data_IF_417387405395
#
_entry.id   IF_417387405395
#
_cell.length_a   1.000
_cell.length_b   1.000
_cell.length_c   1.000
_cell.angle_alpha   90.00
_cell.angle_beta   90.00
_cell.angle_gamma   90.00
#
_symmetry.space_group_name_H-M   'P 1'
#
loop_
_entity.id
_entity.type
_entity.pdbx_description
1 polymer ?
#
# COMPACT_ATOMS: atom_id res chain seq x y z
N UNK A 1 -23.59 -3.57 4.74
CA UNK A 1 -22.78 -4.41 5.49
C UNK A 1 -22.04 -5.38 4.81
N UNK A 2 -22.23 -6.14 3.84
CA UNK A 2 -21.72 -6.90 3.26
C UNK A 2 -20.79 -6.67 2.17
N UNK A 3 -21.16 -5.78 1.55
CA UNK A 3 -20.12 -4.65 0.54
C UNK A 3 -19.05 -4.09 0.89
N UNK A 4 -18.81 -3.17 2.09
CA UNK A 4 -17.96 -2.78 2.97
C UNK A 4 -17.09 -4.21 3.63
N UNK A 5 -17.70 -4.95 3.60
CA UNK A 5 -16.52 -6.02 4.31
C UNK A 5 -15.46 -6.31 3.34
N UNK A 6 -16.72 -6.49 2.05
CA UNK A 6 -15.93 -7.35 0.64
C UNK A 6 -14.84 -5.80 0.40
N UNK A 7 -15.02 -4.86 0.01
CA UNK A 7 -14.04 -3.80 0.28
C UNK A 7 -12.62 -3.86 1.24
N UNK A 8 -13.09 -4.13 2.34
CA UNK A 8 -12.03 -4.92 3.11
C UNK A 8 -11.17 -5.58 2.89
N UNK A 9 -11.83 -6.98 2.42
CA UNK A 9 -10.86 -7.86 1.96
C UNK A 9 -9.98 -8.02 0.52
N UNK A 10 -10.56 -7.00 -0.28
CA UNK A 10 -10.23 -6.33 -1.40
C UNK A 10 -8.67 -5.48 -0.85
N UNK A 11 -9.15 -4.21 -0.24
CA UNK A 11 -7.76 -3.91 0.64
C UNK A 11 -6.98 -4.90 0.75
N UNK A 12 -6.83 -5.31 2.09
CA UNK A 12 -6.26 -6.46 3.04
C UNK A 12 -5.27 -7.56 2.19
N UNK A 13 -5.78 -8.16 1.15
CA UNK A 13 -5.17 -8.74 0.12
C UNK A 13 -3.98 -7.87 -0.46
N UNK A 14 -4.57 -6.61 -1.39
CA UNK A 14 -3.80 -6.05 -1.61
C UNK A 14 -2.01 -5.44 -0.55
N UNK A 15 -3.08 -5.22 0.64
CA UNK A 15 -1.67 -4.30 1.89
C UNK A 15 -0.81 -5.86 1.82
N UNK A 16 -1.30 -7.64 1.63
CA UNK A 16 -0.21 -8.41 1.60
C UNK A 16 0.89 -8.62 0.83
N UNK A 17 0.68 -7.90 -0.39
CA UNK A 17 1.89 -7.92 -1.57
C UNK A 17 2.77 -6.46 -1.86
N UNK A 18 3.88 -7.07 -1.81
CA UNK A 18 4.90 -5.59 -1.74
C UNK A 18 4.61 -4.83 -2.50
N UNK A 19 4.64 -3.38 -2.54
CA UNK A 19 4.04 -2.46 -3.92
C UNK A 19 2.75 -2.18 -4.15
N UNK A 20 1.73 -2.86 -3.37
CA UNK A 20 0.43 -2.61 -3.55
C UNK A 20 0.17 -1.99 -2.06
N UNK A 21 -1.14 -1.34 -2.34
CA UNK A 21 -1.82 -0.29 -0.91
C UNK A 21 -2.90 -0.68 -0.91
N UNK A 22 -3.73 -0.59 -0.06
CA UNK A 22 -4.83 -1.18 0.02
C UNK A 22 -5.36 0.41 0.40
N UNK A 23 -4.71 1.77 0.16
CA UNK A 23 -5.28 2.97 -0.33
C UNK A 23 -5.42 2.50 -1.80
N UNK A 24 -4.36 2.00 -2.60
CA UNK A 24 -5.24 2.02 -4.32
C UNK A 24 -6.01 1.38 -3.95
N UNK A 25 -6.50 0.18 -3.85
CA UNK A 25 -7.69 -0.54 -3.64
C UNK A 25 -8.90 0.75 -3.62
N UNK A 26 -8.52 1.43 -2.45
CA UNK A 26 -9.45 2.28 -1.63
C UNK A 26 -9.88 3.31 -3.09
N UNK A 27 -9.10 3.65 -3.44
CA UNK A 27 -8.97 4.87 -4.46
C UNK A 27 -9.81 4.44 -5.73
N UNK A 28 -9.48 2.50 -6.32
CA UNK A 28 -9.75 2.39 -7.05
C UNK A 28 -11.84 1.72 -7.51
N UNK A 29 -11.98 1.40 -6.17
CA UNK A 29 -13.25 1.36 -5.94
C UNK A 29 -13.73 2.30 -5.42
N UNK A 30 -13.43 3.46 -5.50
CA UNK A 30 -13.95 4.94 -5.09
C UNK A 30 -14.22 5.11 -3.43
N UNK A 31 -13.83 4.33 -2.81
CA UNK A 31 -14.20 4.70 -1.38
C UNK A 31 -13.12 5.64 -0.38
N UNK A 32 -11.83 5.77 -1.16
CA UNK A 32 -10.71 6.97 -0.21
C UNK A 32 -10.82 7.88 0.33
N UNK A 33 -12.20 8.97 -0.48
CA UNK A 33 -12.53 10.35 0.00
C UNK A 33 -12.99 9.81 1.58
N UNK A 34 -13.96 8.67 1.41
CA UNK A 34 -14.91 8.15 2.89
C UNK A 34 -14.06 7.49 3.34
N UNK A 35 -13.12 7.49 3.13
CA UNK A 35 -11.52 6.51 4.39
C UNK A 35 -10.99 7.62 5.00
N UNK A 36 -10.60 8.15 4.49
CA UNK A 36 -10.06 9.83 5.44
C UNK A 36 -10.84 10.73 5.94
N UNK A 37 -12.07 10.89 5.50
CA UNK A 37 -13.10 11.43 6.72
C UNK A 37 -13.56 10.52 7.21
N UNK A 38 -14.17 9.51 7.35
CA UNK A 38 -14.06 8.58 8.60
C UNK A 38 -13.62 8.06 9.16
N UNK A 39 -11.97 8.11 8.70
CA UNK A 39 -10.73 7.84 9.89
C UNK A 39 -10.85 9.54 10.62
N UNK A 40 -10.85 10.70 10.31
CA UNK A 40 -10.66 11.86 10.34
C UNK A 40 -12.42 12.46 11.86
N UNK A 41 -13.34 11.65 11.45
CA UNK A 41 -14.10 11.75 12.07
C UNK A 41 -14.50 11.29 13.59
N UNK A 42 -13.38 9.81 13.30
CA UNK A 42 -13.05 9.12 14.80
C UNK A 42 -12.19 10.00 15.51
N UNK A 43 -10.81 10.81 14.58
CA UNK A 43 -9.95 11.71 15.56
C UNK A 43 -10.79 12.50 16.07
N UNK A 44 -11.88 13.10 15.65
CA UNK A 44 -12.36 14.40 15.82
C UNK A 44 -13.31 14.08 17.16
N UNK A 45 -14.03 13.26 17.14
CA UNK A 45 -14.95 12.22 18.31
C UNK A 45 -13.83 12.66 19.45
N UNK A 46 -12.63 11.82 19.66
CA UNK A 46 -11.40 11.61 20.42
C UNK A 46 -11.28 13.11 21.04
N UNK A 47 -11.65 14.17 20.35
CA UNK A 47 -11.34 15.54 20.92
C UNK A 47 -12.45 16.07 21.56
N UNK A 48 -13.75 15.95 21.36
CA UNK A 48 -15.21 16.00 22.02
C UNK A 48 -15.80 14.98 21.85
N UNK A 49 -15.90 13.96 22.33
CA UNK A 49 -16.74 12.96 22.54
C UNK A 49 -18.19 12.83 23.60
N UNK A 50 -18.23 14.03 24.03
CA UNK A 50 -19.91 14.41 24.73
C UNK A 50 -20.25 15.27 24.11
N UNK A 51 -20.33 15.60 22.52
CA UNK A 51 -21.38 16.47 21.62
C UNK A 51 -21.65 15.65 21.45
N UNK A 52 -23.55 15.68 21.49
CA UNK A 52 -24.72 14.43 20.47
C UNK A 52 -24.38 14.17 19.28
N UNK A 53 -23.72 15.58 19.01
CA UNK A 53 -23.43 15.14 17.24
C UNK A 53 -21.77 15.01 16.84
N UNK A 54 -20.75 14.85 17.38
CA UNK A 54 -19.57 14.25 17.60
C UNK A 54 -19.89 12.35 17.70
N UNK A 55 -20.91 12.40 18.66
CA UNK A 55 -22.04 10.47 18.70
C UNK A 55 -21.90 10.17 17.27
N UNK A 56 -22.98 11.10 17.15
CA UNK A 56 -23.79 10.30 15.76
C UNK A 56 -23.06 10.15 14.49
N UNK A 57 -21.81 11.08 14.40
CA UNK A 57 -21.06 11.18 13.62
C UNK A 57 -20.07 10.14 13.87
N UNK A 58 -19.42 9.99 14.40
CA UNK A 58 -18.45 9.09 15.03
C UNK A 58 -19.28 7.21 14.51
N UNK A 59 -20.79 6.69 15.02
CA UNK A 59 -21.55 6.23 14.84
C UNK A 59 -21.73 6.19 13.71
N UNK A 60 -21.80 6.68 13.00
CA UNK A 60 -21.75 6.61 10.98
C UNK A 60 -20.05 6.04 10.38
N UNK A 61 -19.42 6.52 11.43
CA UNK A 61 -17.80 6.32 10.71
C UNK A 61 -17.34 4.93 10.71
N UNK A 62 -17.62 4.60 12.47
CA UNK A 62 -17.59 3.30 12.71
C UNK A 62 -18.34 1.90 11.86
N UNK A 63 -19.57 2.26 12.01
CA UNK A 63 -20.42 1.70 10.71
C UNK A 63 -19.58 1.57 9.64
N UNK A 64 -19.11 1.72 8.99
CA UNK A 64 -18.32 1.92 7.39
C UNK A 64 -16.64 1.52 8.08
N UNK A 65 -15.99 2.01 8.85
CA UNK A 65 -14.44 1.07 9.07
C UNK A 65 -14.71 0.33 10.13
N UNK A 66 -15.57 0.13 10.65
CA UNK A 66 -15.39 -1.29 11.44
C UNK A 66 -15.51 -2.84 10.07
N UNK A 67 -16.77 -3.26 9.58
CA UNK A 67 -16.64 -3.98 8.44
C UNK A 67 -15.80 -4.07 8.13
N UNK A 68 -15.16 -2.70 7.21
CA UNK A 68 -13.55 -2.52 6.60
C UNK A 68 -12.69 -2.99 6.97
N UNK A 69 -12.11 -3.08 8.61
CA UNK A 69 -11.18 -2.97 8.90
C UNK A 69 -11.11 -4.45 9.29
N UNK A 70 -12.38 -5.18 9.69
CA UNK A 70 -12.68 -6.78 9.90
C UNK A 70 -12.27 -7.97 8.43
N UNK A 71 -12.19 -6.91 7.55
CA UNK A 71 -12.50 -7.46 6.21
C UNK A 71 -11.01 -7.32 5.73
N UNK A 72 -10.11 -6.60 6.34
CA UNK A 72 -8.61 -6.19 5.97
C UNK A 72 -8.09 -7.16 6.67
N UNK A 73 -8.17 -7.48 7.85
CA UNK A 73 -7.46 -8.09 8.91
C UNK A 73 -7.70 -9.43 8.12
N UNK A 74 -9.49 -10.01 8.18
CA UNK A 74 -9.29 -11.68 8.17
C UNK A 74 -8.50 -12.05 6.22
N UNK A 75 -8.73 -11.01 5.10
CA UNK A 75 -7.98 -10.78 3.94
C UNK A 75 -6.25 -11.19 4.12
N UNK A 76 -6.21 -9.89 4.64
CA UNK A 76 -3.89 -9.89 5.16
C UNK A 76 -3.70 -11.04 5.80
N UNK A 77 -4.60 -11.63 6.82
CA UNK A 77 -3.77 -12.99 7.33
C UNK A 77 -3.71 -13.87 6.53
N UNK A 78 -5.14 -14.35 6.12
CA UNK A 78 -5.72 -15.78 4.78
C UNK A 78 -4.07 -15.45 4.04
N UNK A 79 -4.59 -13.84 2.79
CA UNK A 79 -3.73 -13.97 1.93
C UNK A 79 -2.09 -14.11 1.99
N UNK A 80 -1.64 -13.27 3.09
CA UNK A 80 -0.10 -13.63 3.68
C UNK A 80 -0.02 -14.65 4.12
N UNK A 81 -0.46 -15.96 4.39
CA UNK A 81 -0.50 -17.48 4.69
C UNK A 81 -0.14 -17.59 3.61
N UNK A 82 -1.01 -17.38 2.44
CA UNK A 82 -0.81 -17.96 1.37
C UNK A 82 0.24 -17.59 0.15
N UNK A 83 0.57 -16.06 0.45
CA UNK A 83 1.60 -15.43 -1.06
C UNK A 83 2.78 -15.63 -0.23
N UNK A 84 2.62 -15.48 0.96
CA UNK A 84 4.61 -15.32 1.91
C UNK A 84 4.90 -16.55 2.19
N UNK A 85 3.65 -17.26 2.82
CA UNK A 85 3.84 -18.75 3.65
C UNK A 85 5.12 -18.46 5.12
N UNK A 86 5.75 -19.37 5.22
CA UNK A 86 6.72 -19.23 6.05
C UNK A 86 8.44 -19.96 5.21
N UNK A 87 9.10 -19.72 6.36
CA UNK A 87 10.34 -20.52 6.16
C UNK A 87 10.71 -20.88 5.26
N UNK A 88 9.87 -22.66 5.81
CA UNK A 88 9.68 -23.72 5.65
C UNK A 88 9.17 -24.50 4.10
N UNK A 89 8.02 -23.38 4.40
CA UNK A 89 7.18 -23.09 3.35
C UNK A 89 6.77 -21.96 2.22
N UNK A 90 7.76 -21.63 1.61
CA UNK A 90 7.14 -20.26 0.67
C UNK A 90 6.41 -20.72 -0.03
N UNK A 91 5.30 -19.23 0.06
CA UNK A 91 4.24 -19.11 -0.42
C UNK A 91 4.25 -18.94 -1.81
N UNK A 92 3.16 -18.29 -2.47
CA UNK A 92 3.45 -18.26 -3.90
C UNK A 92 3.63 -17.39 -4.34
N UNK A 93 4.01 -16.26 -3.68
CA UNK A 93 4.68 -14.95 -4.24
C UNK A 93 6.01 -15.17 -4.48
N UNK A 94 7.11 -15.62 -3.72
CA UNK A 94 8.08 -16.36 -3.35
C UNK A 94 8.66 -17.06 -3.85
N UNK A 95 7.68 -17.98 -4.93
CA UNK A 95 8.55 -19.05 -5.81
C UNK A 95 8.45 -18.38 -7.05
N UNK A 96 9.82 -18.52 -8.06
CA UNK A 96 10.04 -18.14 -9.05
C UNK A 96 9.22 -18.40 -10.41
N UNK A 97 8.34 -19.68 -10.28
CA UNK A 97 7.63 -20.45 -10.86
C UNK A 97 6.03 -19.23 -10.93
N UNK A 98 5.65 -18.42 -9.61
CA UNK A 98 4.17 -18.13 -9.30
C UNK A 98 3.90 -16.51 -9.22
N UNK A 99 5.62 -16.01 -8.50
CA UNK A 99 5.50 -14.83 -8.44
C UNK A 99 5.36 -13.91 -9.21
N UNK A 100 6.00 -14.19 -11.07
CA UNK A 100 5.88 -12.92 -11.68
C UNK A 100 4.31 -12.85 -12.26
N UNK A 101 3.45 -13.83 -11.89
CA UNK A 101 2.12 -14.01 -12.41
C UNK A 101 1.07 -13.06 -11.64
N UNK A 102 1.65 -13.03 -9.98
CA UNK A 102 0.86 -12.59 -9.45
C UNK A 102 1.61 -10.81 -9.34
N UNK A 103 3.01 -10.63 -9.57
CA UNK A 103 2.72 -9.13 -9.82
C UNK A 103 2.71 -8.65 -10.90
N UNK A 104 2.76 -9.68 -12.36
CA UNK A 104 1.66 -9.45 -13.56
C UNK A 104 0.45 -8.64 -13.33
N UNK A 105 -0.45 -9.69 -12.56
CA UNK A 105 -1.75 -9.09 -11.94
C UNK A 105 -1.67 -7.97 -12.05
N UNK A 106 -1.27 -7.60 -10.59
CA UNK A 106 -1.00 -6.38 -9.82
C UNK A 106 -0.59 -5.38 -10.77
N UNK A 107 0.18 -5.30 -10.99
CA UNK A 107 1.33 -4.20 -12.22
C UNK A 107 0.30 -4.10 -13.11
N UNK A 108 -0.79 -4.81 -13.92
CA UNK A 108 -1.67 -4.49 -14.95
C UNK A 108 -3.30 -3.87 -13.98
N UNK A 109 -3.63 -4.01 -12.74
CA UNK A 109 -4.45 -3.70 -12.03
C UNK A 109 -4.07 -1.89 -11.57
N UNK A 110 -3.10 -1.88 -11.35
CA UNK A 110 -2.57 -0.63 -10.84
C UNK A 110 -2.25 0.14 -12.57
N UNK A 111 -1.61 -0.37 -13.06
CA UNK A 111 -1.68 0.66 -14.88
C UNK A 111 -2.75 0.82 -15.06
N UNK A 112 -3.76 0.48 -15.16
CA UNK A 112 -5.09 0.71 -15.66
C UNK A 112 -5.92 1.38 -14.73
N UNK A 113 -5.36 1.56 -13.59
CA UNK A 113 -6.24 2.46 -12.21
C UNK A 113 -6.05 3.56 -12.07
N UNK A 114 -4.62 3.78 -12.75
CA UNK A 114 -3.73 5.37 -12.73
C UNK A 114 -4.75 6.34 -12.99
N UNK A 115 -6.09 5.64 -14.05
CA UNK A 115 -6.62 6.66 -14.65
C UNK A 115 -8.01 7.60 -13.49
N UNK A 116 -8.17 6.57 -12.63
CA UNK A 116 -9.23 6.84 -11.50
C UNK A 116 -8.69 8.15 -11.18
N UNK A 117 -7.60 7.96 -10.21
CA UNK A 117 -7.26 9.63 -9.48
C UNK A 117 -7.04 10.75 -10.34
N UNK A 118 -6.82 10.02 -11.76
CA UNK A 118 -6.51 11.55 -12.76
C UNK A 118 -7.84 12.17 -13.14
N UNK A 119 -9.10 11.23 -13.38
CA UNK A 119 -10.33 11.77 -13.52
C UNK A 119 -10.67 12.62 -12.68
N UNK A 120 -10.31 12.33 -11.35
CA UNK A 120 -10.67 13.22 -10.34
C UNK A 120 -9.98 14.64 -10.47
N UNK A 121 -9.53 14.82 -11.58
CA UNK A 121 -8.40 16.24 -11.78
C UNK A 121 -9.71 17.04 -12.68
N UNK A 122 -10.09 18.27 -11.97
CA UNK A 122 -11.07 18.83 -12.89
C UNK A 122 -10.68 19.65 -14.10
N UNK A 123 -9.08 20.32 -14.19
CA UNK A 123 -8.54 20.92 -15.15
C UNK A 123 -7.30 20.24 -15.08
N UNK A 124 -6.84 19.69 -16.79
CA UNK A 124 -5.88 19.03 -16.83
C UNK A 124 -4.55 19.83 -17.56
N UNK A 125 -3.74 20.85 -16.60
CA UNK A 125 -2.95 21.37 -16.87
C UNK A 125 -1.26 21.66 -16.83
N UNK A 126 -0.33 22.13 -17.14
CA UNK A 126 1.01 21.78 -16.82
C UNK A 126 1.38 22.14 -15.59
N UNK A 127 0.75 22.24 -14.58
CA UNK A 127 0.97 21.93 -13.12
C UNK A 127 0.74 20.86 -12.48
N UNK A 128 -0.32 20.25 -12.99
CA UNK A 128 -1.04 18.85 -12.58
C UNK A 128 -0.08 17.98 -13.17
N UNK A 129 0.39 18.01 -14.67
CA UNK A 129 1.17 16.87 -15.02
C UNK A 129 2.64 16.51 -14.22
N UNK A 130 3.14 17.87 -13.89
CA UNK A 130 4.33 18.45 -13.18
C UNK A 130 4.39 17.76 -11.56
N UNK A 131 2.56 18.47 -10.92
CA UNK A 131 2.53 17.54 -9.77
C UNK A 131 2.88 15.79 -10.01
N UNK A 132 2.12 15.19 -11.00
CA UNK A 132 1.93 13.86 -10.81
C UNK A 132 3.68 13.52 -11.65
N UNK A 133 4.26 13.92 -12.26
CA UNK A 133 5.86 13.54 -11.78
C UNK A 133 6.70 13.65 -10.79
N UNK A 134 6.42 14.79 -9.70
CA UNK A 134 6.82 14.68 -8.58
C UNK A 134 6.24 13.30 -8.00
N UNK A 135 5.26 13.16 -8.01
CA UNK A 135 4.56 11.66 -7.22
C UNK A 135 5.90 10.65 -7.92
N UNK A 136 6.06 10.54 -9.01
CA UNK A 136 6.52 9.19 -9.29
C UNK A 136 7.62 9.30 -9.09
N UNK A 137 8.37 10.60 -8.98
CA UNK A 137 10.01 10.62 -8.72
C UNK A 137 9.77 10.68 -7.02
N UNK A 138 9.46 10.82 -6.31
CA UNK A 138 9.09 10.42 -4.82
C UNK A 138 9.16 9.10 -4.51
N UNK A 139 8.03 8.43 -4.91
CA UNK A 139 8.73 6.65 -5.61
C UNK A 139 10.17 6.12 -5.64
N UNK A 140 10.01 6.59 -7.04
CA UNK A 140 11.57 6.87 -7.59
C UNK A 140 12.67 6.16 -6.70
N UNK A 141 13.15 7.31 -5.76
CA UNK A 141 14.08 8.22 -5.25
C UNK A 141 13.81 7.14 -3.75
N UNK A 142 12.84 7.11 -3.30
CA UNK A 142 12.12 5.93 -1.74
C UNK A 142 12.55 4.87 -2.70
N UNK A 143 12.45 4.31 -3.37
CA UNK A 143 12.56 2.86 -3.82
C UNK A 143 14.39 2.47 -3.98
N UNK A 144 14.96 3.70 -3.80
CA UNK A 144 16.74 3.52 -4.37
C UNK A 144 17.12 3.48 -3.00
N UNK A 145 16.56 4.45 -2.00
CA UNK A 145 17.25 3.98 -0.79
C UNK A 145 16.89 3.35 0.13
N UNK A 146 17.72 2.37 0.65
CA UNK A 146 17.56 1.31 1.86
C UNK A 146 18.41 1.46 2.65
N UNK A 147 18.25 1.59 4.06
CA UNK A 147 19.62 2.14 5.00
C UNK A 147 19.39 0.48 5.24
N UNK A 148 21.11 0.50 5.30
CA UNK A 148 21.30 -1.27 5.18
C UNK A 148 21.66 -1.57 6.89
N UNK A 149 21.48 -0.93 8.11
CA UNK A 149 21.61 -1.25 9.13
C UNK A 149 20.68 0.37 10.64
N UNK A 150 19.82 0.12 10.24
CA UNK A 150 19.02 1.49 11.36
C UNK A 150 19.10 0.59 12.89
N UNK A 151 19.82 2.07 13.47
CA UNK A 151 19.69 2.18 15.09
C UNK A 151 18.09 1.76 15.09
N UNK A 152 18.18 0.22 15.82
CA UNK A 152 16.47 0.69 16.31
C UNK A 152 16.42 1.02 17.75
N UNK A 153 16.60 2.42 17.88
CA UNK A 153 16.12 3.35 18.76
C UNK A 153 14.81 3.28 18.95
N UNK A 154 14.05 3.07 20.68
CA UNK A 154 13.23 3.94 20.22
C UNK A 154 12.15 4.79 19.44
N UNK A 155 12.76 5.99 19.31
CA UNK A 155 13.02 7.10 18.52
C UNK A 155 12.54 6.84 16.81
N UNK A 156 13.83 5.79 16.49
CA UNK A 156 13.71 4.92 15.19
C UNK A 156 12.29 4.45 14.51
N UNK A 157 12.05 3.61 15.77
CA UNK A 157 10.79 3.19 15.92
C UNK A 157 9.21 3.72 15.67
N UNK A 158 9.00 4.49 16.46
CA UNK A 158 7.93 5.95 16.58
C UNK A 158 8.13 6.41 15.41
N UNK A 159 9.12 6.81 14.34
CA UNK A 159 9.43 7.41 13.11
C UNK A 159 8.79 6.38 11.91
N UNK A 160 9.19 5.07 12.41
CA UNK A 160 8.94 4.08 11.30
C UNK A 160 7.43 4.00 11.41
N UNK A 161 7.30 3.96 12.34
CA UNK A 161 5.51 3.64 12.80
C UNK A 161 4.63 5.10 11.96
N UNK A 162 5.05 6.18 12.51
CA UNK A 162 4.69 7.45 11.45
C UNK A 162 4.50 6.96 9.86
N UNK A 163 5.75 7.02 9.34
CA UNK A 163 5.79 6.88 7.86
C UNK A 163 5.08 5.84 7.75
N UNK A 164 5.19 4.01 8.10
CA UNK A 164 5.02 3.03 7.68
C UNK A 164 3.14 3.20 7.59
N UNK A 165 2.15 4.10 8.83
CA UNK A 165 0.62 4.17 8.58
C UNK A 165 0.44 5.14 7.59
N UNK A 166 1.44 5.99 7.67
CA UNK A 166 0.48 7.63 6.92
C UNK A 166 1.11 6.89 5.81
N UNK A 167 2.36 6.07 5.40
CA UNK A 167 2.39 5.55 4.08
C UNK A 167 1.15 4.38 3.64
N UNK A 168 0.25 3.46 4.37
CA UNK A 168 -0.77 2.98 4.07
C UNK A 168 -1.67 3.69 3.57
N UNK A 169 -1.68 4.54 3.80
CA UNK A 169 -2.59 5.54 4.13
C UNK A 169 -2.72 6.40 2.52
N UNK A 170 -1.69 6.18 1.86
CA UNK A 170 -1.57 7.01 0.61
C UNK A 170 -1.39 5.49 -0.70
N UNK A 171 -2.26 6.04 -1.71
CA UNK A 171 -2.48 5.16 -2.93
C UNK A 171 -1.11 4.56 -3.41
N UNK A 172 -0.30 4.27 -3.63
CA UNK A 172 1.47 3.04 -4.35
C UNK A 172 2.44 3.18 -3.59
N UNK A 173 2.00 3.52 -2.16
CA UNK A 173 2.83 3.02 -1.40
C UNK A 173 2.76 2.51 -0.12
N UNK A 174 3.92 0.95 0.13
CA UNK A 174 3.34 0.35 0.98
C UNK A 174 4.14 0.49 2.23
N UNK A 175 3.45 0.51 3.02
CA UNK A 175 3.98 0.79 5.17
C UNK A 175 4.99 -0.36 5.16
N UNK A 176 4.69 -1.36 4.27
CA UNK A 176 5.59 -2.26 4.76
C UNK A 176 7.34 -2.25 4.45
N UNK A 177 7.22 -1.59 3.22
CA UNK A 177 8.35 -1.24 2.13
C UNK A 177 9.10 -0.62 3.05
N UNK A 178 8.21 0.70 3.81
CA UNK A 178 8.77 1.78 4.59
C UNK A 178 10.03 0.78 5.57
N UNK A 179 8.99 0.09 5.78
CA UNK A 179 9.79 -0.50 7.33
C UNK A 179 11.09 -1.16 6.71
N UNK A 180 11.02 -1.83 5.82
CA UNK A 180 11.97 -2.73 5.27
C UNK A 180 13.07 -1.75 4.46
N UNK A 181 12.66 -0.27 4.03
CA UNK A 181 13.53 0.78 3.73
C UNK A 181 14.19 1.42 5.01
N UNK A 182 13.60 1.24 6.10
CA UNK A 182 14.02 1.95 7.36
C UNK A 182 14.83 0.73 8.06
N UNK A 183 14.45 -0.58 7.65
CA UNK A 183 15.84 -1.75 7.88
C UNK A 183 15.12 -2.25 9.52
N UNK A 184 13.94 -1.64 9.85
CA UNK A 184 12.86 -2.14 11.08
C UNK A 184 12.18 -3.53 10.76
N UNK A 185 11.64 -3.63 10.14
CA UNK A 185 11.10 -4.87 9.64
C UNK A 185 11.22 -6.33 10.41
N UNK A 186 12.29 -6.85 10.45
CA UNK A 186 13.12 -7.73 11.14
C UNK A 186 12.80 -7.46 12.39
N UNK A 187 12.91 -6.65 13.26
CA UNK A 187 12.84 -5.96 14.20
C UNK A 187 11.46 -6.28 14.81
N UNK A 188 10.84 -5.75 13.63
CA UNK A 188 9.20 -6.11 13.75
C UNK A 188 8.59 -7.04 14.07
N UNK A 189 9.06 -8.05 13.22
CA UNK A 189 8.74 -9.64 12.63
C UNK A 189 9.20 -10.14 13.71
N UNK A 190 10.51 -10.15 14.50
CA UNK A 190 11.10 -10.70 15.57
C UNK A 190 9.68 -10.75 16.71
N UNK A 191 9.21 -9.41 17.05
CA UNK A 191 8.32 -9.11 17.85
C UNK A 191 6.93 -10.68 18.03
N UNK A 192 6.87 -10.75 16.92
CA UNK A 192 5.71 -11.66 16.76
C UNK A 192 6.55 -13.67 17.22
N UNK A 193 7.68 -13.57 16.94
CA UNK A 193 8.12 -14.88 17.10
C UNK A 193 8.91 -15.19 18.64
N UNK A 194 8.35 -13.84 19.64
CA UNK A 194 9.09 -13.99 21.49
C UNK A 194 9.98 -13.07 21.25
N UNK A 195 10.35 -12.39 20.08
CA UNK A 195 11.24 -11.20 20.47
C UNK A 195 11.31 -10.08 21.19
N UNK A 196 9.79 -10.24 22.07
CA UNK A 196 9.71 -9.01 23.12
C UNK A 196 8.23 -8.31 22.55
N UNK A 197 7.78 -7.86 22.97
CA UNK A 197 6.48 -6.50 22.29
C UNK A 197 6.97 -5.24 22.29
N UNK A 198 8.18 -4.68 22.92
CA UNK A 198 8.61 -3.45 22.83
C UNK A 198 8.47 -2.86 21.64
N UNK A 199 9.29 -3.02 20.41
CA UNK A 199 9.41 -2.66 19.38
C UNK A 199 7.89 -2.37 18.70
N UNK A 200 7.32 -3.64 18.94
CA UNK A 200 5.93 -3.12 18.29
C UNK A 200 5.20 -1.75 18.86
N UNK A 201 5.33 -1.75 20.39
CA UNK A 201 4.59 -0.90 21.13
C UNK A 201 4.91 0.48 20.50
N UNK A 202 6.07 0.49 20.44
CA UNK A 202 6.95 2.04 20.02
C UNK A 202 6.08 2.31 18.11
N UNK A 203 6.41 1.47 17.79
CA UNK A 203 5.90 1.28 16.26
C UNK A 203 4.16 1.76 16.31
N UNK A 204 3.29 1.03 17.16
CA UNK A 204 1.94 1.61 17.10
C UNK A 204 1.85 2.68 17.85
N UNK A 205 2.98 3.64 19.08
CA UNK A 205 2.69 4.70 19.18
C UNK A 205 3.23 6.15 18.12
N UNK A 206 4.14 5.41 17.26
CA UNK A 206 4.60 5.97 16.62
C UNK A 206 2.97 6.31 14.94
N UNK A 207 2.79 5.26 14.71
CA UNK A 207 1.38 4.57 13.88
C UNK A 207 0.35 6.01 14.30
N UNK A 208 0.30 5.79 15.89
CA UNK A 208 -0.97 6.86 16.40
C UNK A 208 -0.32 8.09 16.01
N UNK A 209 0.47 8.20 16.35
CA UNK A 209 1.00 9.45 16.09
C UNK A 209 0.84 10.28 14.62
N UNK A 210 0.97 9.32 13.83
CA UNK A 210 1.01 9.80 11.90
C UNK A 210 -0.61 9.76 11.52
N UNK A 211 -1.13 8.70 12.66
CA UNK A 211 -2.95 8.76 12.04
C UNK A 211 -3.09 10.94 12.27
N UNK A 212 -2.65 10.67 13.68
CA UNK A 212 -3.20 12.16 14.34
C UNK A 212 -2.43 13.38 13.49
N UNK A 213 -1.54 13.28 12.79
CA UNK A 213 -0.87 14.00 12.10
C UNK A 213 -1.64 14.67 10.64
N UNK A 214 -1.05 13.28 9.64
CA UNK A 214 -1.22 12.74 8.31
C UNK A 214 -3.09 12.91 8.17
N UNK A 215 -3.90 12.55 8.84
CA UNK A 215 -5.00 12.52 8.70
C UNK A 215 -5.93 13.63 8.47
N UNK A 216 -5.75 14.76 9.37
CA UNK A 216 -5.99 15.96 9.07
C UNK A 216 -5.45 16.76 7.92
N UNK A 217 -3.95 16.14 7.54
CA UNK A 217 -3.39 17.10 7.01
C UNK A 217 -3.81 16.68 5.35
N UNK A 218 -4.13 15.22 5.47
CA UNK A 218 -4.70 14.78 3.86
C UNK A 218 -5.81 15.71 3.73
N UNK A 219 -7.02 15.41 4.69
CA UNK A 219 -8.44 15.79 4.84
C UNK A 219 -8.35 17.35 4.47
N UNK A 220 -7.57 17.94 4.96
CA UNK A 220 -7.29 19.84 4.40
C UNK A 220 -6.19 19.71 2.79
N UNK A 221 -5.69 18.85 2.25
CA UNK A 221 -4.87 18.77 0.84
C UNK A 221 -6.09 18.08 0.04
N UNK A 222 -7.04 17.21 0.24
CA UNK A 222 -7.94 17.17 -0.59
C UNK A 222 -9.38 18.19 -0.43
N UNK A 223 -9.83 18.87 0.35
CA UNK A 223 -10.95 20.22 0.80
C UNK A 223 -10.25 21.29 -0.22
N UNK A 224 -8.92 21.54 -0.11
CA UNK A 224 -8.50 22.86 -0.40
C UNK A 224 -8.07 22.89 -2.14
N UNK A 225 -7.08 21.53 -2.13
CA UNK A 225 -6.68 21.27 -2.80
C UNK A 225 -6.59 20.28 -4.04
N UNK A 226 -7.55 19.71 -4.20
CA UNK A 226 -8.30 18.65 -4.05
C UNK A 226 -7.54 18.11 -6.04
N UNK A 227 -7.53 18.95 -6.88
CA UNK A 227 -6.92 18.48 -8.10
C UNK A 227 -5.06 18.42 -8.06
N UNK A 228 -4.75 19.45 -7.13
CA UNK A 228 -3.78 19.22 -6.91
C UNK A 228 -2.89 17.50 -5.92
N UNK A 229 -3.82 17.70 -5.30
CA UNK A 229 -3.77 16.06 -4.63
C UNK A 229 -3.97 14.70 -5.41
N UNK A 230 -5.17 15.05 -5.67
CA UNK A 230 -5.23 13.97 -6.76
C UNK A 230 -3.70 13.44 -7.87
N UNK A 231 -3.55 14.74 -8.27
CA UNK A 231 -2.40 14.68 -9.65
C UNK A 231 -1.38 13.62 -8.73
N UNK A 232 -0.88 14.03 -7.49
CA UNK A 232 0.40 13.63 -6.63
C UNK A 232 -0.10 12.07 -6.80
N UNK A 233 -1.04 12.00 -6.07
CA UNK A 233 -1.64 10.43 -6.12
C UNK A 233 -1.76 9.40 -7.14
N UNK A 234 -1.75 10.29 -8.57
CA UNK A 234 -1.76 9.33 -9.58
C UNK A 234 -0.28 9.26 -9.97
N UNK A 235 0.24 10.13 -9.78
CA UNK A 235 2.01 10.00 -9.60
C UNK A 235 2.70 9.06 -8.93
N UNK A 236 2.19 8.81 -7.53
CA UNK A 236 2.57 7.95 -6.43
C UNK A 236 2.30 6.31 -7.33
N UNK A 237 1.22 6.03 -7.46
CA UNK A 237 0.40 5.11 -8.00
C UNK A 237 1.19 4.82 -9.12
N UNK A 238 1.34 5.77 -10.32
CA UNK A 238 2.47 5.89 -11.52
C UNK A 238 3.73 4.89 -11.24
N UNK A 239 4.46 5.49 -10.00
CA UNK A 239 5.96 5.00 -9.53
C UNK A 239 5.71 3.44 -8.81
N UNK A 240 4.72 3.57 -8.33
CA UNK A 240 4.86 1.82 -7.52
C UNK A 240 5.08 0.85 -8.52
N UNK A 241 4.35 0.99 -9.80
CA UNK A 241 4.49 0.10 -10.51
C UNK A 241 5.98 -0.34 -11.27
N UNK A 242 6.78 0.22 -10.61
CA UNK A 242 8.44 -0.29 -10.73
C UNK A 242 8.49 -1.10 -9.82
N UNK A 243 7.67 -1.10 -8.67
CA UNK A 243 7.49 -2.01 -7.19
C UNK A 243 7.17 -3.24 -8.16
N UNK A 244 6.39 -3.33 -8.90
CA UNK A 244 5.27 -4.17 -9.17
C UNK A 244 5.72 -4.93 -10.60
N UNK A 245 6.94 -4.30 -11.48
CA UNK A 245 7.81 -5.15 -12.21
C UNK A 245 7.33 -6.39 -11.69
N UNK A 246 7.13 -7.29 -13.11
CA UNK A 246 7.02 -9.02 -12.50
C UNK A 246 8.12 -9.25 -12.77
N UNK A 247 9.37 -9.34 -13.65
CA UNK A 247 10.66 -9.92 -13.33
C UNK A 247 11.51 -9.73 -12.69
N UNK A 248 12.04 -10.43 -11.84
CA UNK A 248 12.68 -9.69 -10.78
C UNK A 248 13.60 -10.92 -10.44
N UNK A 249 15.31 -10.76 -10.09
CA UNK A 249 16.41 -11.14 -9.89
C UNK A 249 15.57 -12.44 -8.92
N UNK A 250 14.97 -12.42 -7.95
CA UNK A 250 14.29 -13.35 -6.66
C UNK A 250 13.11 -12.63 -6.55
N UNK A 251 12.43 -13.90 -5.97
CA UNK A 251 11.32 -13.12 -5.39
C UNK A 251 11.04 -13.34 -3.70
N UNK A 252 11.66 -12.37 -3.09
CA UNK A 252 11.53 -12.86 -1.55
C UNK A 252 10.93 -12.06 -0.85
N UNK A 253 10.18 -11.89 0.39
CA UNK A 253 9.55 -11.64 1.06
C UNK A 253 9.46 -9.85 1.23
N UNK A 254 10.45 -9.37 1.27
CA UNK A 254 11.19 -7.92 1.07
C UNK A 254 10.84 -7.25 -0.07
N UNK A 255 10.77 -7.97 -0.84
CA UNK A 255 10.21 -7.15 -2.32
C UNK A 255 11.17 -5.64 -3.03
N UNK A 256 12.25 -6.00 -2.45
CA UNK A 256 13.17 -4.98 -3.00
C UNK A 256 14.11 -5.51 -4.20
N UNK A 257 14.01 -6.96 -4.14
CA UNK A 257 14.84 -7.21 -5.46
C UNK A 257 15.10 -6.61 -6.80
N UNK A 258 15.65 -6.63 -7.42
CA UNK A 258 16.28 -6.16 -8.71
C UNK A 258 15.52 -6.62 -9.93
N UNK A 259 14.75 -5.40 -10.62
CA UNK A 259 13.78 -6.07 -11.77
C UNK A 259 15.08 -6.22 -12.72
N UNK A 260 14.45 -7.13 -12.93
CA UNK A 260 15.64 -7.66 -14.74
C UNK A 260 14.95 -7.13 -15.78
N UNK A 261 16.26 -6.95 -16.40
CA UNK A 261 16.03 -5.55 -17.73
C UNK A 261 15.56 -7.09 -19.25
N UNK A 262 14.75 -6.45 -20.27
CA UNK A 262 14.41 -6.96 -21.37
C UNK A 262 15.25 -8.16 -21.91
N UNK A 263 16.14 -7.61 -21.68
CA UNK A 263 17.94 -8.67 -22.49
C UNK A 263 17.65 -9.95 -21.62
N UNK A 264 18.05 -9.38 -20.13
CA UNK A 264 18.04 -10.22 -18.92
C UNK A 264 16.68 -11.66 -19.05
N UNK A 265 15.91 -10.61 -19.36
CA UNK A 265 14.40 -11.71 -19.28
C UNK A 265 14.74 -12.46 -20.23
N UNK A 266 14.96 -12.27 -21.45
CA UNK A 266 15.17 -13.50 -22.68
C UNK A 266 16.51 -14.53 -22.66
N UNK A 267 17.17 -14.11 -21.46
CA UNK A 267 18.75 -15.09 -21.25
C UNK A 267 18.13 -15.77 -20.35
N UNK A 268 17.32 -15.48 -19.44
CA UNK A 268 16.81 -16.41 -18.01
C UNK A 268 16.34 -17.52 -18.32
N UNK A 269 16.43 -18.84 -18.17
CA UNK A 269 15.65 -19.86 -18.35
C UNK A 269 14.55 -20.18 -17.74
N UNK A 270 14.30 -19.19 -16.27
CA UNK A 270 12.80 -19.46 -15.54
C UNK A 270 12.25 -18.75 -16.69
N UNK A 271 12.53 -17.79 -17.32
CA UNK A 271 11.69 -17.18 -18.44
C UNK A 271 11.42 -17.72 -19.75
N UNK A 272 11.03 -18.87 -19.92
CA UNK A 272 10.44 -19.41 -21.34
C UNK A 272 9.49 -18.72 -21.88
N UNK A 273 9.30 -18.73 -23.29
CA UNK A 273 8.08 -17.98 -23.67
C UNK A 273 7.14 -17.95 -23.34
N UNK A 274 6.84 -19.23 -22.80
CA UNK A 274 5.34 -19.71 -22.13
C UNK A 274 5.14 -19.21 -20.59
N UNK A 275 5.74 -19.05 -20.29
CA UNK A 275 6.05 -18.19 -18.84
C UNK A 275 5.77 -16.49 -19.17
N UNK A 276 6.37 -15.73 -20.24
CA UNK A 276 6.56 -14.52 -20.44
C UNK A 276 5.05 -14.61 -21.28
N UNK A 277 4.30 -15.34 -22.18
CA UNK A 277 3.02 -15.18 -22.35
C UNK A 277 2.02 -15.34 -21.65
N UNK A 278 2.05 -16.78 -20.28
CA UNK A 278 1.26 -16.48 -19.29
C UNK A 278 1.44 -15.37 -18.56
N UNK A 279 2.13 -14.63 -18.31
CA UNK A 279 2.60 -13.33 -17.33
C UNK A 279 1.87 -11.84 -18.07
N UNK A 280 1.73 -12.19 -19.35
CA UNK A 280 0.78 -11.26 -20.04
C UNK A 280 -0.44 -11.82 -20.02
N UNK A 281 -1.19 -13.07 -19.95
CA UNK A 281 -2.42 -12.98 -19.51
C UNK A 281 -2.58 -12.85 -18.33
N UNK A 282 -1.82 -12.97 -17.24
CA UNK A 282 -2.17 -12.43 -15.91
C UNK A 282 -2.23 -10.93 -15.99
N UNK A 283 -1.23 -9.98 -16.48
CA UNK A 283 -1.54 -8.79 -16.58
C UNK A 283 -2.56 -8.33 -17.04
N UNK A 284 -3.79 -9.29 -18.40
CA UNK A 284 -4.46 -8.80 -18.85
C UNK A 284 -5.92 -9.17 -17.94
N UNK A 285 -5.75 -10.15 -17.18
CA UNK A 285 -6.35 -10.15 -16.00
C UNK A 285 -6.71 -8.96 -15.02
N UNK A 286 -5.70 -8.44 -14.39
CA UNK A 286 -5.24 -7.77 -13.82
C UNK A 286 -5.88 -6.09 -14.46
N UNK A 287 -5.77 -6.02 -15.75
CA UNK A 287 -6.48 -4.90 -16.28
C UNK A 287 -8.23 -4.87 -16.38
N UNK A 288 -8.84 -6.23 -16.68
CA UNK A 288 -9.79 -6.64 -17.05
C UNK A 288 -10.81 -6.32 -15.32
N UNK A 289 -9.88 -6.45 -14.61
CA UNK A 289 -10.37 -6.51 -12.93
C UNK A 289 -10.81 -5.06 -12.51
N UNK A 290 -9.65 -3.97 -13.27
CA UNK A 290 -10.05 -2.41 -13.17
C UNK A 290 -11.35 -1.71 -13.79
N UNK A 291 -12.01 -2.67 -15.00
CA UNK A 291 -13.31 -2.01 -15.18
C UNK A 291 -14.71 -3.06 -14.07
#
# INVERSE_FOLDING_TARGET
>A
WPNIFGFGLLMGAADAVPGVSGGTIALIIGIYLKLINSISTCLDFIKDPFSSESMQNFSSAFKFLFPLGCGMLCSYFIVTYFLIGSEDSPGFLRQDVTGPYIFAFFFGLVLFSIKEPWNLVSVHDFQHYFLAAIGVLMIFIYTRFTLEESSNSEVMLIVGGILALTAMLLPGVSGALVLLTLGQYHSIASSFHGGGLEPLMYLILGGIIGLFTFVPFMQYMISEYRDNTMAILTGLMGGSLITLWPWKEEYDVEGLSRNLEISEILDDPRFRLVSIITTFLFFACGIATSY
#
